data_IF_201046585935
#
_entry.id   IF_201046585935
#
_cell.length_a   1.000
_cell.length_b   1.000
_cell.length_c   1.000
_cell.angle_alpha   90.00
_cell.angle_beta   90.00
_cell.angle_gamma   90.00
#
_symmetry.space_group_name_H-M   'P 1'
#
loop_
_entity.id
_entity.type
_entity.pdbx_description
1 polymer ?
#
# COMPACT_ATOMS: atom_id res chain seq x y z
N UNK A 1 46.38 -40.26 -51.90
CA UNK A 1 46.48 -41.80 -51.22
C UNK A 1 46.60 -41.00 -49.73
N UNK A 2 45.67 -41.44 -49.14
CA UNK A 2 45.63 -42.34 -47.53
C UNK A 2 46.43 -41.33 -46.60
N UNK A 3 46.12 -41.24 -45.25
CA UNK A 3 46.51 -41.01 -44.35
C UNK A 3 48.22 -41.79 -43.85
N UNK A 4 48.34 -41.16 -42.12
CA UNK A 4 47.74 -40.66 -41.38
C UNK A 4 49.42 -40.35 -39.93
N UNK A 5 48.71 -39.18 -38.98
CA UNK A 5 49.54 -38.86 -38.10
C UNK A 5 49.01 -39.70 -36.98
N UNK A 6 49.77 -39.99 -35.91
CA UNK A 6 48.97 -40.90 -34.69
C UNK A 6 49.61 -39.90 -33.65
N UNK A 7 48.60 -39.77 -32.40
CA UNK A 7 48.97 -39.04 -31.33
C UNK A 7 49.10 -39.59 -30.44
N UNK A 8 50.07 -39.08 -29.14
CA UNK A 8 50.29 -39.35 -28.20
C UNK A 8 50.70 -38.23 -27.04
N UNK A 9 49.76 -38.27 -26.06
CA UNK A 9 49.76 -37.15 -24.78
C UNK A 9 50.40 -37.48 -23.47
N UNK A 10 50.51 -36.33 -22.93
CA UNK A 10 50.53 -36.33 -21.01
C UNK A 10 51.98 -35.88 -20.62
N UNK A 11 51.35 -34.88 -20.28
CA UNK A 11 52.27 -34.25 -18.82
C UNK A 11 53.27 -34.14 -18.03
N UNK A 12 53.48 -33.11 -17.56
CA UNK A 12 54.26 -32.31 -15.76
C UNK A 12 55.28 -31.98 -15.92
N UNK A 13 56.13 -31.04 -15.79
CA UNK A 13 55.47 -29.86 -14.24
C UNK A 13 57.05 -29.48 -13.90
N UNK A 14 57.04 -27.64 -13.99
CA UNK A 14 58.22 -27.20 -13.08
C UNK A 14 58.35 -25.83 -13.65
N UNK A 15 57.74 -24.92 -12.70
CA UNK A 15 58.57 -23.21 -12.23
C UNK A 15 59.44 -22.68 -13.04
N UNK A 16 58.97 -21.26 -13.30
CA UNK A 16 59.56 -19.90 -13.31
C UNK A 16 59.09 -18.75 -12.79
N UNK A 17 59.19 -18.33 -12.24
CA UNK A 17 58.45 -17.13 -10.94
C UNK A 17 58.53 -15.78 -11.79
N UNK A 18 57.28 -15.16 -11.08
CA UNK A 18 56.59 -13.96 -11.43
C UNK A 18 57.33 -12.90 -10.80
N UNK A 19 58.80 -13.51 -10.15
CA UNK A 19 59.02 -12.12 -9.72
C UNK A 19 60.42 -11.44 -10.91
N UNK A 20 60.58 -11.93 -11.36
CA UNK A 20 61.75 -11.05 -12.78
C UNK A 20 60.95 -10.16 -13.82
N UNK A 21 59.71 -9.74 -13.53
CA UNK A 21 58.77 -9.15 -14.58
C UNK A 21 58.63 -7.97 -13.32
N UNK A 22 58.26 -7.79 -12.02
CA UNK A 22 58.27 -7.34 -11.20
C UNK A 22 59.36 -6.58 -10.98
N UNK A 23 60.63 -6.59 -10.77
CA UNK A 23 61.98 -5.88 -11.11
C UNK A 23 62.20 -5.14 -12.45
N UNK A 24 61.66 -4.80 -13.28
CA UNK A 24 62.39 -4.29 -14.35
C UNK A 24 60.97 -3.04 -14.53
N UNK A 25 60.35 -3.09 -13.84
CA UNK A 25 59.52 -2.15 -13.55
C UNK A 25 59.75 -0.99 -12.92
N UNK A 26 60.95 -0.91 -12.16
CA UNK A 26 60.84 0.16 -10.96
C UNK A 26 62.12 0.94 -11.53
N UNK A 27 63.22 0.59 -12.79
CA UNK A 27 64.25 1.26 -13.28
C UNK A 27 63.87 2.48 -14.46
N UNK A 28 62.45 2.78 -14.60
CA UNK A 28 62.12 3.47 -15.50
C UNK A 28 61.70 4.91 -14.45
N UNK A 29 62.58 5.78 -14.19
CA UNK A 29 62.48 7.02 -13.16
C UNK A 29 61.64 7.87 -14.67
N UNK A 30 60.43 8.00 -14.73
CA UNK A 30 59.48 9.12 -15.29
C UNK A 30 58.64 9.57 -14.35
N UNK A 31 59.03 10.78 -14.02
CA UNK A 31 57.52 11.92 -12.67
C UNK A 31 56.24 11.71 -13.54
N UNK A 32 55.65 10.97 -13.49
CA UNK A 32 54.30 11.23 -13.81
C UNK A 32 53.76 11.89 -12.20
N UNK A 33 53.41 13.11 -12.02
CA UNK A 33 52.79 13.74 -11.30
C UNK A 33 51.12 12.88 -11.32
N UNK A 34 51.54 11.65 -9.82
CA UNK A 34 49.88 11.31 -9.21
C UNK A 34 48.85 12.93 -9.40
N UNK A 35 47.86 12.52 -10.47
CA UNK A 35 46.61 13.32 -9.89
C UNK A 35 46.48 12.58 -8.46
N UNK A 36 46.63 13.36 -8.05
CA UNK A 36 45.79 12.98 -6.19
C UNK A 36 44.39 12.33 -6.94
N UNK A 37 43.88 11.45 -6.33
CA UNK A 37 42.74 11.11 -6.26
C UNK A 37 42.08 12.54 -5.57
N UNK A 38 40.94 13.27 -6.55
CA UNK A 38 40.10 14.07 -5.52
C UNK A 38 39.13 13.18 -4.24
N UNK A 39 40.06 14.19 -2.65
CA UNK A 39 38.63 13.67 -1.91
C UNK A 39 37.92 12.85 -2.10
N UNK A 40 37.04 11.73 -1.93
CA UNK A 40 36.02 11.14 -1.98
C UNK A 40 34.81 12.03 -1.21
N UNK A 41 34.27 12.60 -2.93
CA UNK A 41 33.02 13.80 -2.62
C UNK A 41 32.73 13.79 -1.45
N UNK A 42 32.50 14.71 -1.10
CA UNK A 42 31.94 14.92 0.20
C UNK A 42 30.79 14.22 0.40
N UNK A 43 30.29 13.74 1.67
CA UNK A 43 29.23 13.07 2.19
C UNK A 43 28.03 14.09 1.55
N UNK A 44 27.32 13.76 0.86
CA UNK A 44 25.96 14.57 0.31
C UNK A 44 25.20 14.81 1.37
N UNK A 45 25.43 15.90 2.24
CA UNK A 45 24.62 15.78 3.37
C UNK A 45 23.20 15.93 3.07
N UNK A 46 22.91 14.82 3.58
CA UNK A 46 21.30 14.72 2.71
C UNK A 46 20.42 15.85 4.04
N UNK A 47 20.30 16.46 3.04
CA UNK A 47 19.05 17.32 3.40
C UNK A 47 17.67 16.69 3.83
N UNK A 48 17.23 16.70 5.49
CA UNK A 48 16.24 15.70 5.16
C UNK A 48 14.83 16.75 4.80
N UNK A 49 14.14 15.45 4.40
CA UNK A 49 12.84 16.80 3.42
C UNK A 49 11.85 16.49 4.81
N UNK A 50 11.61 18.46 4.69
CA UNK A 50 10.99 19.07 5.68
C UNK A 50 9.15 18.38 5.81
N UNK A 51 8.72 17.40 4.93
CA UNK A 51 7.43 17.11 4.82
C UNK A 51 6.83 16.22 5.72
N UNK A 52 7.74 15.27 6.61
CA UNK A 52 7.22 14.56 7.23
C UNK A 52 6.88 14.98 8.90
N UNK A 53 8.23 16.46 9.38
CA UNK A 53 7.71 17.26 10.00
C UNK A 53 6.00 17.55 10.28
N UNK A 54 6.20 18.41 8.78
CA UNK A 54 4.98 19.37 8.60
C UNK A 54 3.40 18.33 8.50
N UNK A 55 3.72 17.15 8.09
CA UNK A 55 2.75 16.47 8.38
C UNK A 55 1.97 16.31 9.49
N UNK A 56 3.68 15.99 10.61
CA UNK A 56 3.19 15.34 11.96
C UNK A 56 2.79 16.83 12.63
N UNK A 57 2.86 17.79 12.57
CA UNK A 57 2.68 18.88 13.12
C UNK A 57 0.91 19.22 12.84
N UNK A 58 0.89 18.75 11.60
CA UNK A 58 -0.60 19.40 10.89
C UNK A 58 -1.77 18.44 11.69
N UNK A 59 -1.49 16.89 11.68
CA UNK A 59 -2.01 15.92 12.38
C UNK A 59 -1.93 16.22 13.76
N UNK A 60 -0.84 16.67 14.32
CA UNK A 60 -1.05 17.08 15.67
C UNK A 60 -1.90 18.18 16.45
N UNK A 61 -2.27 19.30 15.69
CA UNK A 61 -2.97 20.31 15.51
C UNK A 61 -4.44 19.90 15.51
N UNK A 62 -4.49 19.47 14.53
CA UNK A 62 -5.93 18.92 13.75
C UNK A 62 -6.19 17.76 14.95
N UNK A 63 -5.94 16.68 15.66
CA UNK A 63 -6.23 15.79 16.48
C UNK A 63 -6.37 16.76 17.54
N UNK A 64 -5.59 17.88 17.97
CA UNK A 64 -5.99 18.35 19.06
C UNK A 64 -7.65 19.47 19.34
N UNK A 65 -7.52 19.99 17.98
CA UNK A 65 -8.78 20.35 17.32
C UNK A 65 -9.79 19.83 17.32
N UNK A 66 -10.07 18.37 17.75
CA UNK A 66 -10.61 17.05 17.82
C UNK A 66 -11.08 16.81 19.01
N UNK A 67 -10.37 16.71 20.01
CA UNK A 67 -10.10 16.57 21.01
C UNK A 67 -10.84 17.67 22.18
N UNK A 68 -10.23 18.98 21.68
CA UNK A 68 -11.24 20.52 22.03
C UNK A 68 -12.61 20.73 21.66
N UNK A 69 -12.84 20.25 20.69
CA UNK A 69 -14.05 20.51 19.71
C UNK A 69 -13.62 22.22 19.36
N UNK A 70 -12.84 22.20 19.22
CA UNK A 70 -12.32 23.42 18.53
C UNK A 70 -12.07 23.66 16.95
N UNK A 71 -13.05 23.96 15.80
CA UNK A 71 -13.60 23.98 14.80
C UNK A 71 -12.46 25.20 13.81
N UNK A 72 -11.80 25.77 14.31
CA UNK A 72 -10.43 26.83 13.55
C UNK A 72 -9.08 25.75 13.97
N UNK A 73 -9.04 25.16 14.90
CA UNK A 73 -7.91 24.46 14.92
C UNK A 73 -7.93 23.53 14.30
N UNK A 74 -9.19 22.73 14.11
CA UNK A 74 -9.76 21.66 12.57
C UNK A 74 -9.03 22.15 11.93
N UNK A 75 -9.35 23.20 11.25
CA UNK A 75 -8.99 24.05 10.04
C UNK A 75 -7.55 24.09 9.98
N UNK A 76 -7.16 24.56 10.97
CA UNK A 76 -5.74 24.46 10.54
C UNK A 76 -5.14 23.46 10.74
N UNK A 77 -5.21 22.28 11.44
CA UNK A 77 -4.57 21.24 11.01
C UNK A 77 -4.48 20.71 10.08
N UNK A 78 -5.77 20.54 9.19
CA UNK A 78 -6.54 19.95 7.95
C UNK A 78 -5.76 21.00 6.85
N UNK A 79 -5.49 22.19 6.88
CA UNK A 79 -4.67 22.78 6.30
C UNK A 79 -3.38 22.11 5.71
N UNK A 80 -2.74 22.61 7.04
CA UNK A 80 -1.16 22.23 7.66
C UNK A 80 -0.93 21.00 6.45
N UNK A 81 -1.25 19.89 7.49
CA UNK A 81 -1.66 18.39 6.94
C UNK A 81 -1.58 18.14 5.60
N UNK A 82 -2.54 18.83 4.89
CA UNK A 82 -2.80 18.76 3.42
C UNK A 82 -1.65 19.77 2.69
N UNK A 83 -1.17 20.63 2.83
CA UNK A 83 -0.16 21.56 2.44
C UNK A 83 1.64 20.25 2.54
N UNK A 84 1.54 19.71 3.65
CA UNK A 84 2.31 19.06 4.11
C UNK A 84 2.82 17.65 3.21
N UNK A 85 1.21 17.13 2.71
CA UNK A 85 1.03 15.95 2.10
C UNK A 85 1.22 16.15 0.29
N UNK A 86 0.46 17.18 0.31
CA UNK A 86 0.72 18.63 -1.29
C UNK A 86 1.92 18.07 -1.67
N UNK A 87 2.70 18.88 -0.48
CA UNK A 87 4.39 19.06 -0.85
C UNK A 87 4.91 18.11 -0.69
N UNK A 88 4.84 17.09 -0.17
CA UNK A 88 5.72 15.64 -0.42
C UNK A 88 5.58 14.49 -1.36
N UNK A 89 3.93 14.76 -2.04
CA UNK A 89 4.19 14.47 -3.26
C UNK A 89 4.71 15.20 -4.31
N UNK A 90 4.51 16.42 -4.34
CA UNK A 90 5.34 17.45 -5.90
C UNK A 90 6.40 17.21 -5.62
N UNK A 91 7.09 16.82 -4.39
CA UNK A 91 8.72 16.69 -4.83
C UNK A 91 8.80 14.98 -5.17
N UNK A 92 7.75 14.11 -4.66
CA UNK A 92 8.01 12.57 -5.35
C UNK A 92 7.73 12.56 -6.59
N UNK A 93 6.70 13.73 -6.84
CA UNK A 93 6.36 13.68 -8.25
C UNK A 93 7.86 13.60 -9.19
N UNK A 94 8.87 14.44 -9.24
CA UNK A 94 10.00 15.15 -9.47
C UNK A 94 11.12 14.57 -9.61
N UNK A 95 10.90 13.52 -8.21
CA UNK A 95 12.16 12.93 -7.92
C UNK A 95 12.28 11.35 -8.53
N UNK A 96 13.05 11.28 -9.31
CA UNK A 96 13.25 9.55 -10.27
C UNK A 96 12.68 8.60 -8.88
N UNK A 97 11.94 8.05 -8.85
CA UNK A 97 12.24 6.67 -7.41
C UNK A 97 13.72 5.96 -7.51
N UNK A 98 14.14 6.26 -6.46
CA UNK A 98 15.74 5.36 -6.35
C UNK A 98 15.07 3.82 -6.08
N UNK A 99 15.95 3.13 -5.51
CA UNK A 99 15.21 2.14 -4.91
C UNK A 99 16.36 2.39 -3.32
N UNK A 100 15.16 2.40 -2.18
CA UNK A 100 15.79 2.46 -1.26
C UNK A 100 15.69 0.84 -0.51
N UNK A 101 17.25 0.21 -0.83
CA UNK A 101 17.27 -0.59 0.08
C UNK A 101 17.97 -0.52 1.51
N UNK A 102 17.28 0.02 2.13
CA UNK A 102 17.06 0.33 3.58
C UNK A 102 18.28 -0.38 4.95
N UNK A 103 19.01 -1.35 4.12
CA UNK A 103 19.66 -1.76 4.74
C UNK A 103 20.90 -2.66 4.15
N UNK A 104 22.51 -1.68 3.74
CA UNK A 104 23.52 -2.51 3.07
C UNK A 104 23.48 -4.04 4.34
N UNK A 105 22.73 -4.75 4.54
CA UNK A 105 23.18 -6.17 5.06
C UNK A 105 23.99 -6.92 4.27
N UNK A 106 25.57 -6.66 5.16
CA UNK A 106 27.00 -7.15 4.37
C UNK A 106 27.37 -8.56 4.22
N UNK A 107 26.17 -9.25 3.93
CA UNK A 107 26.34 -10.81 4.39
C UNK A 107 25.26 -11.35 2.94
N UNK A 108 25.81 -12.45 2.51
CA UNK A 108 25.30 -13.31 1.18
C UNK A 108 23.80 -14.42 2.19
N UNK A 109 22.94 -13.40 2.04
CA UNK A 109 21.71 -13.92 2.15
C UNK A 109 21.10 -14.66 1.32
N UNK A 110 20.41 -15.55 1.94
CA UNK A 110 20.19 -17.09 1.17
C UNK A 110 18.74 -16.92 0.71
N UNK A 111 18.58 -15.68 1.44
CA UNK A 111 17.01 -15.00 0.46
C UNK A 111 17.13 -14.10 -0.51
N UNK A 112 15.92 -13.95 -1.30
CA UNK A 112 15.93 -13.30 -2.66
C UNK A 112 15.83 -11.76 -1.67
N UNK A 113 16.66 -10.54 -2.07
CA UNK A 113 17.04 -9.00 -1.49
C UNK A 113 15.25 -8.70 -1.93
N UNK A 114 14.73 -8.52 -0.55
CA UNK A 114 13.52 -7.42 -0.34
C UNK A 114 13.79 -6.41 -0.01
N UNK A 115 13.47 -5.75 -0.93
CA UNK A 115 13.17 -3.99 -0.58
C UNK A 115 13.12 -3.61 1.23
N UNK A 116 13.40 -2.97 1.81
CA UNK A 116 12.95 -2.40 2.83
C UNK A 116 11.34 -1.71 2.92
N UNK A 117 10.79 -1.47 1.89
CA UNK A 117 9.86 -0.66 1.34
C UNK A 117 8.84 -1.79 0.94
N UNK A 118 9.14 -2.93 0.65
CA UNK A 118 8.45 -4.10 0.56
C UNK A 118 7.93 -5.11 1.92
N UNK A 119 9.52 -5.18 2.92
CA UNK A 119 9.12 -5.35 4.10
C UNK A 119 8.25 -4.34 5.14
N UNK A 120 8.33 -3.60 4.54
CA UNK A 120 7.70 -2.54 5.20
C UNK A 120 6.10 -2.23 5.18
N UNK A 121 5.72 -2.57 4.11
CA UNK A 121 4.39 -2.25 3.36
C UNK A 121 3.72 -3.50 4.06
N UNK A 122 4.53 -5.42 3.88
CA UNK A 122 4.39 -6.16 4.91
C UNK A 122 3.91 -5.90 6.12
N UNK A 123 4.72 -5.20 7.15
CA UNK A 123 4.73 -5.38 8.42
C UNK A 123 3.08 -4.11 8.24
N UNK A 124 3.36 -3.39 7.91
CA UNK A 124 2.20 -2.30 7.98
C UNK A 124 0.84 -3.18 7.66
N UNK A 125 1.13 -4.15 6.53
CA UNK A 125 -0.49 -4.46 6.20
C UNK A 125 -0.65 -5.47 6.97
N UNK A 126 0.00 -6.51 8.12
CA UNK A 126 0.00 -7.21 9.33
C UNK A 126 -0.92 -6.79 10.46
N UNK A 127 -0.33 -4.81 10.93
CA UNK A 127 -1.11 -4.38 11.57
C UNK A 127 -2.52 -4.24 11.25
N UNK A 128 -2.79 -4.02 9.70
CA UNK A 128 -4.28 -3.57 9.54
C UNK A 128 -5.13 -4.53 9.43
N UNK A 129 -4.23 -6.51 9.22
CA UNK A 129 -5.33 -7.13 9.79
C UNK A 129 -5.57 -6.98 10.74
N UNK A 130 -4.82 -7.04 12.25
CA UNK A 130 -4.76 -6.99 13.58
C UNK A 130 -6.21 -6.22 14.02
N UNK A 131 -5.85 -4.92 13.33
CA UNK A 131 -7.16 -3.67 13.31
C UNK A 131 -8.26 -4.45 12.94
N UNK A 132 -8.20 -4.78 11.74
CA UNK A 132 -9.52 -5.45 11.26
C UNK A 132 -10.26 -6.34 11.64
N UNK A 133 -9.35 -7.38 12.71
CA UNK A 133 -9.68 -8.71 13.29
C UNK A 133 -10.43 -8.07 14.33
N UNK A 134 -9.80 -7.09 15.47
CA UNK A 134 -10.59 -6.21 16.10
C UNK A 134 -11.76 -6.12 15.94
N UNK A 135 -11.71 -5.25 15.44
CA UNK A 135 -13.31 -4.41 14.74
C UNK A 135 -13.96 -6.08 14.59
N UNK A 136 -13.75 -6.77 13.81
CA UNK A 136 -14.35 -7.98 13.08
C UNK A 136 -15.21 -8.87 14.54
N UNK A 137 -14.06 -9.00 15.17
CA UNK A 137 -14.14 -10.17 16.51
C UNK A 137 -14.76 -9.25 17.49
N UNK A 138 -14.79 -7.76 17.68
CA UNK A 138 -15.84 -7.46 18.95
C UNK A 138 -17.30 -7.23 18.08
N UNK A 139 -17.52 -6.81 16.86
CA UNK A 139 -19.00 -7.40 16.37
C UNK A 139 -19.55 -8.76 16.15
N UNK A 140 -18.69 -9.65 16.10
CA UNK A 140 -18.88 -11.54 16.54
C UNK A 140 -19.17 -11.31 17.75
N UNK A 141 -18.60 -10.53 19.06
CA UNK A 141 -18.95 -11.03 20.59
C UNK A 141 -20.16 -10.30 20.51
N UNK A 142 -20.63 -9.18 19.98
CA UNK A 142 -21.70 -7.96 20.31
C UNK A 142 -22.54 -9.05 19.90
N UNK A 143 -22.57 -9.49 18.80
CA UNK A 143 -24.25 -10.72 18.62
C UNK A 143 -23.79 -11.72 19.07
N UNK A 144 -22.87 -12.57 19.48
CA UNK A 144 -23.27 -13.66 20.40
C UNK A 144 -23.46 -13.26 21.79
N UNK A 145 -23.54 -12.02 22.30
CA UNK A 145 -24.26 -11.68 23.44
C UNK A 145 -25.45 -11.01 23.08
N UNK A 146 -26.53 -11.03 22.25
CA UNK A 146 -27.47 -10.64 21.95
C UNK A 146 -28.25 -11.84 22.82
N UNK A 147 -29.44 -11.13 23.52
CA UNK A 147 -30.04 -11.90 24.54
C UNK A 147 -29.73 -12.31 25.95
N UNK A 148 -28.37 -11.45 26.64
CA UNK A 148 -28.38 -11.25 28.10
C UNK A 148 -29.97 -10.77 29.05
N UNK A 149 -29.95 -11.26 29.99
CA UNK A 149 -31.15 -10.30 30.61
C UNK A 149 -30.96 -9.80 31.33
N UNK A 150 -31.23 -8.40 31.07
CA UNK A 150 -30.85 -7.38 32.38
C UNK A 150 -29.93 -6.09 31.46
N UNK A 151 -29.97 -6.04 30.23
CA UNK A 151 -28.64 -5.13 30.04
C UNK A 151 -29.49 -4.32 28.74
N UNK A 152 -30.38 -2.90 28.80
CA UNK A 152 -31.74 -2.82 27.34
C UNK A 152 -30.68 -2.50 26.44
N UNK A 153 -29.33 -2.26 26.58
CA UNK A 153 -28.29 -2.11 25.28
C UNK A 153 -28.05 -3.75 24.38
N UNK A 154 -28.32 -4.81 24.80
CA UNK A 154 -28.24 -6.20 24.18
C UNK A 154 -29.36 -6.61 24.14
N UNK A 155 -30.66 -5.51 24.15
CA UNK A 155 -31.98 -6.55 24.33
C UNK A 155 -32.16 -6.63 22.16
N UNK A 156 -32.87 -7.73 21.73
CA UNK A 156 -33.46 -7.61 20.07
C UNK A 156 -32.60 -8.81 19.38
N UNK A 157 -33.16 -9.12 18.35
CA UNK A 157 -31.90 -10.03 17.74
C UNK A 157 -31.35 -9.78 16.88
N UNK A 158 -30.25 -9.81 16.22
CA UNK A 158 -29.44 -9.23 14.47
C UNK A 158 -30.12 -9.08 13.78
N UNK A 159 -30.20 -8.36 12.94
CA UNK A 159 -30.84 -7.99 11.53
C UNK A 159 -30.67 -9.40 10.88
N UNK A 160 -31.70 -9.82 10.01
CA UNK A 160 -31.17 -11.13 9.29
C UNK A 160 -30.68 -10.78 7.79
N UNK A 161 -30.19 -11.28 6.54
CA UNK A 161 -29.65 -10.64 5.78
C UNK A 161 -30.93 -10.58 4.80
N UNK A 162 -31.09 -9.19 3.96
CA UNK A 162 -31.69 -8.36 3.38
C UNK A 162 -33.29 -7.80 4.03
N UNK A 163 -32.99 -7.75 5.76
CA UNK A 163 -34.12 -7.29 6.00
C UNK A 163 -33.86 -5.82 6.08
N UNK A 164 -32.52 -5.15 6.37
CA UNK A 164 -32.46 -3.94 6.68
C UNK A 164 -31.44 -3.61 5.19
N UNK A 165 -30.78 -4.28 4.92
CA UNK A 165 -29.04 -3.92 4.23
C UNK A 165 -29.62 -4.50 2.72
N UNK A 166 -29.37 -3.86 1.47
CA UNK A 166 -29.53 -4.38 0.04
C UNK A 166 -28.54 -5.17 -0.59
N UNK A 167 -28.57 -6.78 -0.26
CA UNK A 167 -27.62 -7.53 -0.23
C UNK A 167 -27.69 -7.55 -1.96
N UNK A 168 -28.54 -7.25 -2.73
CA UNK A 168 -28.22 -7.35 -4.49
C UNK A 168 -27.28 -6.50 -4.40
N UNK A 169 -27.42 -5.22 -4.23
CA UNK A 169 -26.85 -3.66 -4.32
C UNK A 169 -25.08 -4.21 -3.76
N UNK A 170 -25.00 -4.02 -3.19
CA UNK A 170 -23.67 -4.25 -2.18
C UNK A 170 -23.13 -5.49 -3.41
N UNK A 171 -23.85 -6.59 -3.76
CA UNK A 171 -23.20 -7.96 -4.24
C UNK A 171 -22.95 -7.54 -5.36
N UNK A 172 -23.59 -6.58 -6.22
CA UNK A 172 -23.08 -5.67 -7.32
C UNK A 172 -21.45 -5.04 -6.83
N UNK A 173 -21.71 -4.05 -5.98
CA UNK A 173 -20.39 -3.48 -5.49
C UNK A 173 -19.23 -4.58 -5.21
N UNK A 174 -19.06 -5.30 -4.94
CA UNK A 174 -18.18 -6.41 -4.16
C UNK A 174 -18.15 -7.05 -5.70
N UNK A 175 -18.59 -7.13 -6.58
CA UNK A 175 -18.27 -7.80 -7.87
C UNK A 175 -17.43 -6.63 -8.75
N UNK A 176 -18.17 -5.76 -8.52
CA UNK A 176 -16.80 -4.32 -8.87
C UNK A 176 -15.74 -4.40 -8.41
N UNK A 177 -15.70 -4.25 -7.20
CA UNK A 177 -14.39 -4.25 -6.09
C UNK A 177 -13.22 -5.43 -6.65
N UNK A 178 -13.89 -6.40 -6.96
CA UNK A 178 -13.10 -7.63 -7.57
C UNK A 178 -12.82 -8.03 -8.74
N UNK A 179 -13.34 -7.05 -9.53
CA UNK A 179 -12.68 -6.71 -10.84
C UNK A 179 -11.49 -5.21 -11.02
N UNK A 180 -11.88 -4.89 -10.33
CA UNK A 180 -10.89 -3.55 -10.05
C UNK A 180 -9.25 -4.19 -9.64
N UNK A 181 -9.71 -5.11 -8.82
CA UNK A 181 -8.21 -6.07 -8.17
C UNK A 181 -7.72 -7.16 -9.49
N UNK A 182 -8.58 -7.55 -10.57
CA UNK A 182 -8.19 -8.33 -11.45
C UNK A 182 -7.32 -6.75 -12.34
N UNK A 183 -7.84 -6.05 -12.53
CA UNK A 183 -7.28 -5.05 -13.38
C UNK A 183 -5.92 -4.39 -12.84
N UNK A 184 -5.71 -4.39 -11.63
CA UNK A 184 -4.92 -3.91 -10.54
C UNK A 184 -3.60 -4.74 -11.12
N UNK A 185 -3.48 -5.93 -11.26
CA UNK A 185 -2.67 -7.10 -11.56
C UNK A 185 -2.45 -7.16 -13.00
N UNK A 186 -3.07 -6.76 -13.76
CA UNK A 186 -2.99 -6.58 -15.03
C UNK A 186 -2.40 -5.40 -15.65
N UNK A 187 -2.50 -4.20 -14.79
CA UNK A 187 -1.79 -3.20 -14.79
C UNK A 187 -0.51 -3.31 -14.44
N UNK A 188 -0.22 -4.61 -13.30
CA UNK A 188 1.76 -4.87 -13.02
C UNK A 188 2.04 -5.52 -14.00
N UNK A 189 1.10 -6.67 -14.58
CA UNK A 189 1.59 -7.33 -15.37
C UNK A 189 2.09 -6.78 -16.82
N UNK A 190 1.35 -5.63 -17.35
CA UNK A 190 1.91 -4.56 -18.15
C UNK A 190 3.01 -4.14 -17.97
N UNK A 191 3.43 -3.58 -17.17
CA UNK A 191 4.45 -2.38 -16.86
C UNK A 191 5.45 -4.03 -17.22
N UNK A 192 5.71 -4.94 -16.38
CA UNK A 192 6.81 -6.05 -16.19
C UNK A 192 7.11 -6.75 -17.91
N UNK A 193 6.42 -5.97 -18.85
CA UNK A 193 6.20 -6.75 -20.21
C UNK A 193 6.31 -4.97 -20.93
N UNK A 194 6.62 -4.27 -20.41
CA UNK A 194 7.13 -3.26 -20.56
C UNK A 194 5.77 -2.15 -21.66
N UNK A 195 4.60 -2.74 -21.58
CA UNK A 195 3.58 -2.60 -22.47
C UNK A 195 3.08 -1.22 -21.62
N UNK A 196 3.75 0.18 -21.70
CA UNK A 196 2.73 1.21 -20.81
C UNK A 196 1.81 1.57 -21.52
N UNK A 197 1.31 1.30 -22.38
CA UNK A 197 -0.29 1.67 -23.01
C UNK A 197 -1.44 0.71 -22.15
N UNK A 198 -1.19 -0.41 -22.30
CA UNK A 198 -2.00 -1.54 -21.27
C UNK A 198 -1.90 -0.53 -19.82
N UNK A 199 -0.39 -0.63 -19.03
CA UNK A 199 -0.39 -0.58 -18.04
C UNK A 199 -1.06 1.13 -17.51
N UNK A 200 -1.30 2.21 -18.02
CA UNK A 200 -2.10 3.41 -18.14
C UNK A 200 -3.45 2.57 -18.14
N UNK A 201 -3.89 2.24 -19.04
CA UNK A 201 -5.05 2.14 -19.24
C UNK A 201 -5.63 0.80 -17.84
N UNK A 202 -5.26 -0.15 -17.71
CA UNK A 202 -5.47 -0.98 -16.91
C UNK A 202 -5.58 -0.30 -15.34
N UNK A 203 -4.50 1.01 -15.02
CA UNK A 203 -4.28 1.70 -13.37
C UNK A 203 -5.88 2.68 -13.72
N UNK A 204 -6.12 3.18 -14.70
CA UNK A 204 -6.84 3.97 -14.68
C UNK A 204 -8.33 3.46 -14.83
N UNK A 205 -8.72 2.21 -14.77
CA UNK A 205 -9.44 1.18 -15.09
C UNK A 205 -9.92 0.96 -13.49
N UNK A 206 -8.86 0.48 -12.64
CA UNK A 206 -8.67 -0.15 -11.39
C UNK A 206 -9.51 1.62 -10.41
N UNK A 207 -8.65 2.54 -10.87
CA UNK A 207 -9.13 4.35 -10.39
C UNK A 207 -10.27 3.81 -10.33
N UNK A 208 -11.11 4.39 -11.62
CA UNK A 208 -12.49 4.52 -12.16
C UNK A 208 -13.31 3.55 -11.31
N UNK A 209 -13.22 1.94 -10.82
CA UNK A 209 -13.72 1.21 -10.89
C UNK A 209 -13.67 1.27 -8.90
N UNK A 210 -12.70 1.66 -8.32
CA UNK A 210 -12.36 1.91 -7.05
C UNK A 210 -13.51 3.23 -6.25
N UNK A 211 -13.54 4.35 -7.20
CA UNK A 211 -14.45 5.91 -7.14
C UNK A 211 -15.62 5.20 -7.39
N UNK A 212 -16.28 4.73 -8.45
CA UNK A 212 -17.53 3.67 -8.43
C UNK A 212 -17.59 2.95 -6.87
N UNK A 213 -17.20 2.13 -7.00
CA UNK A 213 -17.19 1.55 -5.38
C UNK A 213 -17.58 2.49 -4.04
N UNK A 214 -16.97 3.56 -4.19
CA UNK A 214 -16.98 4.36 -2.79
C UNK A 214 -18.64 4.98 -3.04
N UNK A 215 -18.80 5.64 -4.33
CA UNK A 215 -19.97 6.06 -5.18
C UNK A 215 -21.31 5.50 -4.62
N UNK A 216 -20.73 4.17 -4.99
CA UNK A 216 -22.09 3.01 -4.36
C UNK A 216 -22.56 2.48 -3.05
N UNK A 217 -21.38 2.82 -2.27
CA UNK A 217 -21.40 2.59 -0.57
C UNK A 217 -21.54 4.10 0.00
N UNK A 218 -21.34 5.25 -0.76
CA UNK A 218 -21.85 6.42 -0.25
C UNK A 218 -23.26 6.90 -0.72
N UNK A 219 -23.65 6.30 -1.51
CA UNK A 219 -25.23 6.15 -1.69
C UNK A 219 -26.18 5.02 -0.64
N UNK A 220 -25.29 4.09 -0.81
CA UNK A 220 -26.05 3.14 -0.02
C UNK A 220 -26.35 3.67 1.45
N UNK A 221 -24.91 4.09 2.20
CA UNK A 221 -24.82 5.07 3.15
C UNK A 221 -25.96 5.76 3.61
N UNK A 222 -26.37 6.92 2.91
CA UNK A 222 -27.02 8.06 2.37
C UNK A 222 -28.64 7.35 2.93
N UNK A 223 -28.97 6.82 2.04
CA UNK A 223 -30.01 5.65 1.76
C UNK A 223 -30.77 5.10 3.56
N UNK A 224 -29.52 4.78 3.59
CA UNK A 224 -29.32 3.61 4.94
C UNK A 224 -29.97 4.70 6.37
N UNK A 225 -29.22 6.02 6.31
CA UNK A 225 -29.09 6.37 7.26
C UNK A 225 -29.79 7.73 7.12
N UNK A 226 -30.52 8.70 6.04
CA UNK A 226 -32.05 9.02 6.16
C UNK A 226 -33.20 8.58 4.93
N UNK A 227 -32.84 7.38 4.90
CA UNK A 227 -34.71 6.84 4.43
C UNK A 227 -35.01 5.49 5.43
N UNK A 228 -34.23 4.92 6.16
CA UNK A 228 -34.11 3.39 6.66
C UNK A 228 -34.21 4.06 8.39
N UNK A 229 -33.53 4.88 8.23
CA UNK A 229 -33.16 5.59 9.81
C UNK A 229 -31.96 4.42 10.47
N UNK A 230 -30.92 3.71 9.91
CA UNK A 230 -30.02 2.86 10.49
C UNK A 230 -28.77 4.34 10.61
N UNK A 231 -28.33 4.95 12.18
CA UNK A 231 -27.59 5.53 12.54
C UNK A 231 -26.41 4.82 13.02
N UNK A 232 -25.61 5.64 13.19
CA UNK A 232 -24.45 5.66 14.09
C UNK A 232 -23.94 5.28 15.48
N UNK A 233 -25.76 5.11 15.85
CA UNK A 233 -25.66 4.79 17.47
C UNK A 233 -27.13 4.09 17.98
N UNK A 234 -28.00 3.57 16.54
CA UNK A 234 -29.10 2.88 17.00
C UNK A 234 -29.72 2.16 15.40
N UNK A 235 -30.14 0.96 15.32
CA UNK A 235 -30.83 0.56 14.19
C UNK A 235 -32.31 1.05 14.28
N UNK A 236 -33.00 0.98 13.12
CA UNK A 236 -34.02 1.72 12.74
C UNK A 236 -35.02 1.57 13.99
N UNK A 237 -36.08 2.80 14.23
CA UNK A 237 -37.03 2.42 14.84
C UNK A 237 -38.57 1.43 14.89
N UNK A 238 -38.22 0.56 15.75
CA UNK A 238 -39.78 -0.37 15.14
C UNK A 238 -39.07 -1.84 14.64
N UNK A 239 -37.83 -1.56 14.24
CA UNK A 239 -37.49 -3.11 13.57
C UNK A 239 -37.19 -4.50 14.24
N UNK A 240 -37.93 -3.66 15.83
CA UNK A 240 -37.09 -5.28 16.52
C UNK A 240 -35.50 -5.93 16.95
N UNK A 241 -34.79 -5.14 15.84
CA UNK A 241 -33.32 -5.45 15.72
C UNK A 241 -32.89 -4.64 17.22
N UNK A 242 -31.47 -5.42 17.25
CA UNK A 242 -30.34 -5.09 18.25
C UNK A 242 -30.10 -3.38 18.02
N UNK A 243 -29.86 -2.28 18.83
CA UNK A 243 -29.23 -1.22 18.56
C UNK A 243 -28.28 -0.89 18.08
N UNK A 244 -27.39 -1.84 18.45
CA UNK A 244 -25.64 -1.97 18.27
C UNK A 244 -25.35 -2.31 16.86
N UNK A 245 -26.79 -2.36 16.13
CA UNK A 245 -26.32 -3.09 14.92
C UNK A 245 -25.98 -2.04 13.64
N UNK A 246 -26.48 -0.75 13.78
CA UNK A 246 -25.87 0.30 13.07
C UNK A 246 -24.68 1.13 13.58
N UNK A 247 -24.55 0.99 14.69
CA UNK A 247 -23.02 1.68 14.90
C UNK A 247 -21.74 0.50 14.45
N UNK A 248 -21.97 -0.81 15.09
CA UNK A 248 -21.04 -2.15 14.41
C UNK A 248 -21.10 -2.34 12.68
N UNK A 249 -22.27 -1.54 12.26
CA UNK A 249 -22.07 -1.49 10.31
C UNK A 249 -21.05 -0.53 9.84
N UNK A 250 -21.44 0.61 10.98
CA UNK A 250 -20.77 1.71 10.59
C UNK A 250 -19.34 2.04 10.87
N UNK A 251 -19.03 1.15 11.99
CA UNK A 251 -17.79 1.56 12.59
C UNK A 251 -16.91 0.34 11.69
N UNK A 252 -17.35 -1.01 11.51
CA UNK A 252 -16.68 -2.00 10.84
C UNK A 252 -16.47 -1.56 8.99
N UNK A 253 -17.41 -0.72 8.37
CA UNK A 253 -17.61 -0.70 7.15
C UNK A 253 -17.35 0.95 6.44
N UNK A 254 -17.50 1.47 7.61
CA UNK A 254 -17.06 2.65 7.84
C UNK A 254 -15.59 3.11 7.69
N UNK A 255 -14.38 2.29 8.39
CA UNK A 255 -13.25 2.05 8.55
C UNK A 255 -12.82 1.08 7.09
N UNK A 256 -13.67 0.56 7.05
CA UNK A 256 -13.04 -0.15 5.11
C UNK A 256 -12.89 0.97 4.26
N UNK A 257 -14.11 1.87 4.07
CA UNK A 257 -14.64 2.71 3.56
C UNK A 257 -12.95 3.70 3.44
N UNK A 258 -13.10 4.15 4.51
CA UNK A 258 -11.43 5.26 4.29
C UNK A 258 -10.38 4.45 3.91
N UNK A 259 -9.93 2.94 4.17
CA UNK A 259 -8.94 2.63 3.70
C UNK A 259 -9.19 2.65 2.28
N UNK A 260 -10.28 2.50 1.56
CA UNK A 260 -10.76 2.21 0.32
C UNK A 260 -10.02 3.70 -0.07
N UNK A 261 -10.65 4.78 0.61
CA UNK A 261 -10.19 6.13 0.01
C UNK A 261 -9.09 6.18 0.07
N UNK A 262 -8.19 6.08 0.69
CA UNK A 262 -6.64 6.00 1.24
C UNK A 262 -6.16 5.16 -0.08
N UNK A 263 -6.71 4.34 -0.48
CA UNK A 263 -6.32 3.38 -1.70
C UNK A 263 -6.33 4.21 -3.34
N UNK A 264 -7.40 4.76 -3.24
CA UNK A 264 -7.74 5.39 -4.11
C UNK A 264 -7.43 6.90 -4.40
N UNK A 265 -6.47 7.42 -3.47
CA UNK A 265 -5.71 8.68 -3.33
C UNK A 265 -4.47 8.19 -3.92
N UNK A 266 -4.00 6.54 -3.43
CA UNK A 266 -2.95 6.26 -3.49
C UNK A 266 -3.06 5.85 -5.29
N UNK A 267 -3.73 5.23 -5.91
CA UNK A 267 -4.02 5.15 -6.71
C UNK A 267 -3.98 6.11 -8.12
N UNK A 268 -4.59 7.40 -7.75
CA UNK A 268 -4.57 8.47 -8.24
C UNK A 268 -3.49 9.20 -8.57
N UNK A 269 -2.75 8.96 -7.35
CA UNK A 269 -1.07 9.06 -7.44
C UNK A 269 -0.31 8.74 -8.57
N UNK A 270 -0.35 6.76 -8.60
CA UNK A 270 0.78 5.83 -8.94
C UNK A 270 0.04 6.27 -10.65
N UNK A 271 -1.30 6.20 -10.57
CA UNK A 271 -1.95 6.85 -12.28
C UNK A 271 -0.95 7.68 -12.74
N UNK A 272 -1.78 9.37 -12.08
CA UNK A 272 -0.94 10.52 -12.68
C UNK A 272 0.76 10.23 -12.42
N UNK A 273 1.73 9.61 -11.70
CA UNK A 273 2.68 9.30 -12.19
C UNK A 273 3.32 8.45 -13.40
N UNK A 274 2.10 7.54 -13.60
CA UNK A 274 2.29 6.69 -15.14
C UNK A 274 2.04 7.25 -16.28
N UNK A 275 1.45 8.31 -16.26
CA UNK A 275 0.76 9.19 -17.41
C UNK A 275 2.26 10.10 -17.66
N UNK A 276 2.53 10.28 -16.54
CA UNK A 276 3.83 11.40 -17.05
C UNK A 276 5.18 10.28 -17.20
N UNK A 277 4.88 9.26 -17.16
CA UNK A 277 6.29 8.36 -17.41
C UNK A 277 7.08 7.81 -16.83
N UNK A 278 6.43 7.90 -15.34
CA UNK A 278 7.53 7.61 -14.26
C UNK A 278 7.90 6.42 -13.79
N UNK A 279 7.76 5.74 -14.37
CA UNK A 279 7.62 3.79 -14.30
C UNK A 279 7.86 3.77 -15.30
N UNK A 280 9.04 2.36 -15.31
CA UNK A 280 9.74 1.44 -15.98
C UNK A 280 9.60 0.24 -15.74
N UNK A 281 9.80 -0.59 -16.55
CA UNK A 281 10.13 -2.39 -16.16
C UNK A 281 11.12 -2.73 -14.82
N UNK A 282 11.84 -1.89 -15.09
CA UNK A 282 12.83 -1.88 -13.78
C UNK A 282 12.61 -1.16 -12.63
N UNK A 283 11.30 -0.22 -12.68
CA UNK A 283 11.20 0.85 -11.75
C UNK A 283 9.49 1.14 -11.94
N UNK A 284 9.55 -0.11 -11.20
CA UNK A 284 7.65 -0.38 -10.98
C UNK A 284 7.22 -0.74 -9.84
N UNK A 285 7.93 -1.01 -8.82
CA UNK A 285 8.19 -1.27 -7.20
C UNK A 285 7.00 -0.51 -6.64
N UNK A 286 6.87 0.82 -6.78
CA UNK A 286 5.53 1.85 -6.12
C UNK A 286 4.22 0.98 -6.35
N UNK A 287 3.83 0.62 -8.43
CA UNK A 287 3.24 0.30 -8.68
C UNK A 287 2.56 -1.35 -7.51
N UNK A 288 3.55 -2.22 -7.47
CA UNK A 288 3.85 -3.52 -7.12
C UNK A 288 2.99 -3.31 -5.44
N UNK A 289 3.83 -2.26 -4.53
CA UNK A 289 2.88 -1.51 -3.27
C UNK A 289 2.08 -1.38 -3.40
N UNK A 290 1.37 -0.28 -4.37
CA UNK A 290 0.16 0.24 -4.14
C UNK A 290 -1.05 -0.94 -4.52
N UNK A 291 -0.94 -2.04 -5.40
CA UNK A 291 -1.46 -2.87 -5.69
C UNK A 291 -1.47 -4.05 -4.98
N UNK A 292 -0.74 -4.01 -3.35
CA UNK A 292 -0.67 -5.50 -2.33
C UNK A 292 -1.60 -4.47 -1.47
N UNK A 293 -1.75 -3.29 -1.32
CA UNK A 293 -2.56 -2.20 -0.50
C UNK A 293 -3.95 -2.58 -1.57
N UNK A 294 -4.18 -2.45 -2.11
CA UNK A 294 -5.56 -2.12 -3.02
C UNK A 294 -6.04 -4.28 -2.96
N UNK A 295 -5.15 -4.88 -3.32
CA UNK A 295 -5.17 -6.38 -2.64
C UNK A 295 -6.34 -6.48 -1.62
N UNK A 296 -5.42 -5.65 -0.83
CA UNK A 296 -5.84 -6.23 1.16
C UNK A 296 -7.04 -5.32 1.46
N UNK A 297 -7.25 -4.33 0.35
CA UNK A 297 -8.33 -3.95 0.98
C UNK A 297 -9.91 -4.82 0.36
N UNK A 298 -9.33 -5.08 -1.19
CA UNK A 298 -10.60 -6.17 -1.59
C UNK A 298 -10.91 -7.09 -0.66
N UNK A 299 -9.65 -7.87 -0.02
CA UNK A 299 -10.01 -9.18 0.55
C UNK A 299 -10.46 -8.83 1.87
N UNK A 300 -10.17 -7.31 2.75
CA UNK A 300 -10.74 -7.19 3.85
C UNK A 300 -12.94 -7.17 3.73
N UNK A 301 -12.73 -6.50 2.47
CA UNK A 301 -14.05 -6.59 1.74
C UNK A 301 -14.70 -7.28 1.63
N UNK A 302 -14.27 -8.63 1.29
CA UNK A 302 -14.76 -10.11 1.15
C UNK A 302 -15.13 -10.37 2.11
N UNK A 303 -14.30 -10.55 3.65
CA UNK A 303 -15.12 -11.03 4.91
C UNK A 303 -16.22 -10.18 5.52
N UNK A 304 -16.10 -8.71 5.29
CA UNK A 304 -17.09 -7.94 5.52
C UNK A 304 -18.42 -7.83 4.87
N UNK A 305 -18.62 -8.44 3.66
CA UNK A 305 -19.13 -8.91 2.71
C UNK A 305 -20.32 -10.35 3.32
N UNK A 306 -19.63 -10.93 3.78
CA UNK A 306 -19.82 -11.95 3.59
C UNK A 306 -20.29 -12.03 5.22
N UNK A 307 -19.72 -11.48 6.58
CA UNK A 307 -20.27 -11.28 7.89
C UNK A 307 -21.29 -10.38 8.69
N UNK A 308 -21.17 -9.24 7.57
CA UNK A 308 -22.25 -7.85 7.53
C UNK A 308 -23.32 -8.34 7.14
N UNK A 309 -23.39 -8.52 5.20
CA UNK A 309 -24.48 -8.60 4.94
C UNK A 309 -25.38 -9.75 4.44
N UNK A 310 -24.36 -11.28 4.82
CA UNK A 310 -24.99 -12.18 4.25
C UNK A 310 -24.93 -13.03 5.81
N UNK A 311 -24.44 -12.78 7.12
CA UNK A 311 -24.82 -13.92 8.33
C UNK A 311 -24.79 -12.72 9.17
#
# INVERSE_FOLDING_TARGET
MIRGCSVRTELSFGWETEDVIAARLIHDGGTRRMAHPEPAGEEEEHHGSPWPVIIAVGMGIGYVGIVSASVPMLLVGVVIFGGGAGGWIHQDMQEPSSAFYGLATSVESRFPRVSARKLGTWLFLATEIMFFSAIIGSSFTLRLRTGTPGLATFQGPWATPGQILNVPLTGLNTFILICSSLTMVEALSAIERDDKVKHRFYLLATLLLGITFLSIQAFEYQHLYFGEGLTFTHAPLGSAVNPLYGPTFYAQTGVHGSHVTAGVLALAYVTRKAFKGGFTKENHEAIELVGLYWHFVDVVWIFLFTIVYLV
#
